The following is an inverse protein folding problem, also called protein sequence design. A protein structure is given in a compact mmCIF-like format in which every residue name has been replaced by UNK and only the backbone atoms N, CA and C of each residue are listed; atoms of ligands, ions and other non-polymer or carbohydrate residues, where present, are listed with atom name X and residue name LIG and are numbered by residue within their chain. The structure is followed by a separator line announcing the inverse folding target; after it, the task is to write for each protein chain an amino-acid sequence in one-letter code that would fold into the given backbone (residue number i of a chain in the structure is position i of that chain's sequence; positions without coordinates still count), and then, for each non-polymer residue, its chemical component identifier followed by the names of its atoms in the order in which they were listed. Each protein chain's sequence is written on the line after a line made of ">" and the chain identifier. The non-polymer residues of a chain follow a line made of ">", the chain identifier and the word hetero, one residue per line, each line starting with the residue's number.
data_IF_842085508858
#
_entry.id   IF_842085508858
#
_cell.length_a   1.000
_cell.length_b   1.000
_cell.length_c   1.000
_cell.angle_alpha   90.00
_cell.angle_beta   90.00
_cell.angle_gamma   90.00
#
_symmetry.space_group_name_H-M   'P 1'
#
loop_
_entity.id
_entity.type
_entity.pdbx_description
1 polymer ?
#
# COMPACT_ATOMS: atom_id res chain seq x y z
N UNK A 1 -61.84 -4.98 -10.57
CA UNK A 1 -60.37 -5.09 -9.70
C UNK A 1 -58.86 -4.86 -10.48
N UNK A 2 -58.19 -3.54 -10.37
CA UNK A 2 -56.70 -3.85 -10.95
C UNK A 2 -55.77 -3.97 -10.28
N UNK A 3 -54.80 -4.43 -9.80
CA UNK A 3 -53.99 -4.84 -8.82
C UNK A 3 -52.79 -2.99 -9.38
N UNK A 4 -52.15 -2.73 -8.57
CA UNK A 4 -51.92 -1.20 -8.43
C UNK A 4 -50.39 -2.02 -8.54
N UNK A 5 -49.46 -1.46 -9.62
CA UNK A 5 -48.53 -1.56 -9.58
C UNK A 5 -47.49 -0.49 -8.71
N UNK A 6 -46.85 -0.31 -7.77
CA UNK A 6 -45.90 -0.02 -7.04
C UNK A 6 -44.83 0.64 -7.69
N UNK A 7 -44.48 1.55 -8.22
CA UNK A 7 -42.80 1.64 -9.06
C UNK A 7 -41.93 1.23 -7.76
N UNK A 8 -40.43 0.70 -7.84
CA UNK A 8 -39.52 0.31 -7.15
C UNK A 8 -38.70 1.79 -6.83
N UNK A 9 -38.73 1.44 -5.47
CA UNK A 9 -37.72 2.58 -4.80
C UNK A 9 -36.87 2.27 -5.07
N UNK A 10 -35.75 3.14 -5.86
CA UNK A 10 -34.22 3.26 -5.83
C UNK A 10 -33.59 4.18 -4.73
N UNK A 11 -33.23 2.70 -3.81
CA UNK A 11 -32.46 3.30 -2.65
C UNK A 11 -31.42 4.35 -3.05
N UNK A 12 -31.73 5.78 -3.35
CA UNK A 12 -30.45 6.43 -3.60
C UNK A 12 -29.86 6.35 -1.90
N UNK A 13 -28.62 5.43 -2.22
CA UNK A 13 -27.75 5.21 -0.69
C UNK A 13 -27.12 6.10 -0.62
N UNK A 14 -27.05 7.59 0.11
CA UNK A 14 -25.81 8.39 0.41
C UNK A 14 -24.54 7.99 0.12
N UNK A 15 -24.06 8.69 -0.89
CA UNK A 15 -22.46 8.64 -0.85
C UNK A 15 -21.46 8.89 0.61
N UNK A 16 -20.80 7.89 1.11
CA UNK A 16 -19.84 8.67 1.99
C UNK A 16 -19.43 9.61 1.59
N UNK A 17 -19.40 10.70 2.50
CA UNK A 17 -18.28 12.11 2.41
C UNK A 17 -17.54 12.22 1.97
N UNK A 18 -16.56 10.92 2.58
CA UNK A 18 -14.96 10.88 2.26
C UNK A 18 -14.60 9.96 0.81
N UNK A 19 -15.78 9.23 0.02
CA UNK A 19 -15.39 9.15 -1.12
C UNK A 19 -15.77 10.26 -2.92
N UNK A 20 -14.72 9.84 -3.70
CA UNK A 20 -15.03 10.98 -4.64
C UNK A 20 -16.07 10.14 -5.54
N UNK A 21 -16.60 11.57 -6.94
CA UNK A 21 -17.70 10.69 -7.72
C UNK A 21 -16.88 10.27 -8.49
N UNK A 22 -15.79 9.28 -8.41
CA UNK A 22 -15.53 8.12 -9.27
C UNK A 22 -15.79 6.94 -9.00
N UNK A 23 -16.11 6.10 -9.73
CA UNK A 23 -16.96 4.96 -9.76
C UNK A 23 -15.42 4.08 -10.42
N UNK A 24 -15.46 2.86 -9.53
CA UNK A 24 -14.52 2.26 -9.98
C UNK A 24 -14.75 1.72 -11.53
N UNK A 25 -16.49 1.36 -11.63
CA UNK A 25 -17.15 0.66 -12.75
C UNK A 25 -16.54 1.84 -13.83
N UNK A 26 -16.34 2.67 -13.93
CA UNK A 26 -15.86 4.20 -14.75
C UNK A 26 -14.84 3.93 -15.42
N UNK A 27 -13.62 3.00 -14.53
CA UNK A 27 -12.25 2.97 -14.74
C UNK A 27 -11.87 1.89 -15.63
N UNK A 28 -11.25 1.90 -16.67
CA UNK A 28 -11.30 0.44 -17.72
C UNK A 28 -10.61 -0.71 -16.90
N UNK A 29 -10.81 -1.23 -15.92
CA UNK A 29 -10.25 -2.59 -14.92
C UNK A 29 -10.73 -3.46 -15.37
N UNK A 30 -10.19 -4.81 -15.45
CA UNK A 30 -10.58 -5.63 -16.17
C UNK A 30 -11.28 -6.56 -15.11
N UNK A 31 -12.35 -7.43 -15.65
CA UNK A 31 -13.72 -7.97 -14.86
C UNK A 31 -13.28 -8.80 -13.65
N UNK A 32 -12.29 -9.28 -13.69
CA UNK A 32 -11.96 -9.76 -12.84
C UNK A 32 -11.72 -9.30 -11.34
N UNK A 33 -11.05 -8.05 -11.64
CA UNK A 33 -11.08 -6.96 -10.31
C UNK A 33 -12.28 -6.72 -9.60
N UNK A 34 -12.91 -5.65 -11.18
CA UNK A 34 -14.51 -5.55 -10.80
C UNK A 34 -14.85 -6.51 -9.76
N UNK A 35 -14.89 -7.50 -10.22
CA UNK A 35 -15.85 -8.77 -9.05
C UNK A 35 -15.09 -8.91 -8.09
N UNK A 36 -13.48 -8.41 -8.03
CA UNK A 36 -13.53 -8.52 -6.39
C UNK A 36 -13.66 -7.28 -5.42
N UNK A 37 -13.65 -5.61 -5.84
CA UNK A 37 -14.18 -4.57 -5.60
C UNK A 37 -15.57 -4.99 -5.17
N UNK A 38 -16.54 -5.65 -6.35
CA UNK A 38 -17.81 -5.73 -6.03
C UNK A 38 -18.34 -6.22 -4.71
N UNK A 39 -17.51 -7.61 -4.46
CA UNK A 39 -17.12 -8.72 -3.38
C UNK A 39 -17.08 -8.13 -2.12
N UNK A 40 -15.85 -7.05 -2.00
CA UNK A 40 -15.23 -6.19 -1.22
C UNK A 40 -16.99 -5.04 -0.41
N UNK A 41 -17.64 -4.65 -1.68
CA UNK A 41 -18.77 -3.69 -1.16
C UNK A 41 -18.17 -2.26 -1.85
N UNK A 42 -16.88 -2.36 -2.35
CA UNK A 42 -16.39 -1.02 -2.98
C UNK A 42 -17.16 -0.34 -4.42
N UNK A 43 -17.71 0.59 -4.16
CA UNK A 43 -18.58 1.41 -5.05
C UNK A 43 -17.67 2.67 -5.74
N UNK A 44 -17.31 3.21 -5.14
CA UNK A 44 -16.80 4.64 -4.81
C UNK A 44 -14.56 4.31 -4.83
N UNK A 45 -14.17 5.18 -5.82
CA UNK A 45 -12.95 5.65 -5.19
C UNK A 45 -12.50 6.80 -3.89
N UNK A 46 -11.85 6.08 -2.97
CA UNK A 46 -11.31 7.47 -2.37
C UNK A 46 -10.35 8.66 -3.55
N UNK A 47 -10.39 9.75 -2.40
CA UNK A 47 -9.73 11.08 -3.15
C UNK A 47 -8.09 10.68 -3.52
N UNK A 48 -7.28 9.79 -3.01
CA UNK A 48 -6.24 9.05 -3.52
C UNK A 48 -6.23 8.47 -4.64
N UNK A 49 -7.66 7.40 -4.95
CA UNK A 49 -7.06 6.14 -5.89
C UNK A 49 -8.26 7.05 -7.22
N UNK A 50 -9.01 7.58 -7.14
CA UNK A 50 -9.62 8.80 -8.15
C UNK A 50 -8.38 9.52 -8.68
N UNK A 51 -7.38 10.02 -8.08
CA UNK A 51 -6.50 10.37 -8.31
C UNK A 51 -5.35 9.73 -8.88
N UNK A 52 -5.36 8.39 -7.99
CA UNK A 52 -3.51 7.67 -8.62
C UNK A 52 -3.88 6.35 -9.63
N UNK A 53 -5.00 6.17 -9.89
CA UNK A 53 -5.58 5.21 -10.79
C UNK A 53 -5.66 5.09 -12.11
N UNK A 54 -6.43 6.45 -12.73
CA UNK A 54 -6.38 6.93 -13.92
C UNK A 54 -4.71 7.51 -14.91
N UNK A 55 -4.46 7.40 -13.86
CA UNK A 55 -2.53 8.19 -14.56
C UNK A 55 -2.02 6.58 -14.47
N UNK A 56 -1.76 5.78 -13.22
CA UNK A 56 -1.36 4.68 -13.12
C UNK A 56 -2.00 3.69 -14.13
N UNK A 57 -2.87 3.48 -14.52
CA UNK A 57 -3.78 3.10 -15.78
C UNK A 57 -3.40 3.29 -17.10
N UNK A 58 -3.07 4.52 -17.29
CA UNK A 58 -1.88 4.94 -18.21
C UNK A 58 -0.56 5.10 -18.31
N UNK A 59 -0.37 4.28 -17.46
CA UNK A 59 1.61 3.99 -17.77
C UNK A 59 2.37 4.89 -16.73
N UNK A 60 2.27 5.77 -15.77
CA UNK A 60 2.28 6.85 -15.47
C UNK A 60 3.34 6.59 -13.92
N UNK A 61 4.12 6.94 -13.60
CA UNK A 61 4.81 6.47 -12.14
C UNK A 61 4.24 7.58 -11.28
N UNK A 62 3.88 7.06 -10.12
CA UNK A 62 3.24 7.58 -9.06
C UNK A 62 4.11 8.21 -7.88
N UNK A 63 4.14 9.27 -7.63
CA UNK A 63 4.29 9.95 -5.97
C UNK A 63 3.46 10.35 -5.39
N UNK A 64 2.94 9.52 -4.08
CA UNK A 64 1.51 9.69 -3.61
C UNK A 64 2.26 10.35 -2.12
N UNK A 65 1.73 11.08 -1.83
CA UNK A 65 1.40 11.89 -0.68
C UNK A 65 0.34 11.45 0.12
N UNK A 66 -0.11 10.65 0.60
CA UNK A 66 -1.66 10.68 1.77
C UNK A 66 -1.25 9.78 2.89
N UNK A 67 -1.82 10.13 4.11
CA UNK A 67 -1.92 9.42 5.38
C UNK A 67 -2.46 7.83 4.90
N UNK A 68 -2.38 7.17 6.53
CA UNK A 68 -2.64 5.71 6.49
C UNK A 68 -4.12 5.71 6.47
N UNK A 69 -4.70 4.39 5.97
CA UNK A 69 -6.25 4.46 5.60
C UNK A 69 -6.87 5.12 5.14
N UNK A 70 -6.09 6.34 3.85
CA UNK A 70 -6.80 6.60 2.61
C UNK A 70 -7.12 5.97 1.46
N UNK A 71 -7.10 4.49 1.86
CA UNK A 71 -6.93 3.64 0.83
C UNK A 71 -5.90 3.67 -0.45
N UNK A 72 -4.45 3.77 -0.28
CA UNK A 72 -3.82 3.89 -1.14
C UNK A 72 -3.19 2.60 -0.98
N UNK A 73 -3.48 1.23 -0.66
CA UNK A 73 -3.06 0.25 -0.51
C UNK A 73 -4.05 -0.22 -1.90
N UNK A 74 -5.03 0.07 -2.09
CA UNK A 74 -5.95 -0.76 -3.03
C UNK A 74 -5.69 0.17 -4.52
N UNK A 75 -5.36 1.08 -4.44
CA UNK A 75 -4.60 2.14 -5.49
C UNK A 75 -3.79 1.27 -6.33
N UNK A 76 -2.54 1.06 -5.70
CA UNK A 76 -1.24 0.45 -6.24
C UNK A 76 -1.40 -0.95 -6.49
N UNK A 77 -2.62 -1.49 -5.96
CA UNK A 77 -2.84 -3.01 -5.83
C UNK A 77 -3.58 -3.02 -7.54
N UNK A 78 -4.57 -2.51 -7.60
CA UNK A 78 -5.46 -2.69 -8.53
C UNK A 78 -4.62 -2.15 -9.95
N UNK A 79 -3.90 -1.42 -9.95
CA UNK A 79 -3.17 -0.65 -10.95
C UNK A 79 -2.02 -1.79 -11.54
N UNK A 80 -1.17 -2.31 -10.06
CA UNK A 80 -0.62 -3.50 -10.58
C UNK A 80 -1.13 -5.20 -11.36
N UNK A 81 -2.52 -5.51 -10.16
CA UNK A 81 -3.19 -6.56 -10.69
C UNK A 81 -3.35 -6.37 -12.69
N UNK A 82 -4.44 -4.64 -12.44
CA UNK A 82 -4.47 -4.64 -13.89
C UNK A 82 -3.71 -4.85 -15.03
N UNK A 83 -2.33 -4.26 -14.89
CA UNK A 83 -1.32 -4.52 -15.46
C UNK A 83 -0.87 -6.10 -15.90
N UNK A 84 -0.70 -6.99 -15.10
CA UNK A 84 0.09 -8.45 -14.74
C UNK A 84 -1.70 -9.23 -15.57
N UNK A 85 -2.61 -8.88 -15.47
CA UNK A 85 -3.51 -9.58 -16.20
C UNK A 85 -4.07 -9.15 -17.58
N UNK A 86 -3.11 -7.47 -18.28
CA UNK A 86 -3.67 -7.67 -19.41
C UNK A 86 -2.23 -7.16 -20.17
N UNK A 87 -1.09 -8.27 -19.48
CA UNK A 87 0.09 -8.14 -20.09
C UNK A 87 0.75 -9.63 -20.08
N UNK A 88 1.25 -9.94 -21.43
CA UNK A 88 1.63 -11.39 -20.93
C UNK A 88 3.57 -11.38 -20.21
N UNK A 89 3.55 -12.10 -19.07
CA UNK A 89 4.56 -12.15 -18.44
C UNK A 89 6.05 -12.04 -19.00
N UNK A 90 6.83 -11.16 -18.57
CA UNK A 90 7.85 -11.43 -19.25
C UNK A 90 9.69 -12.08 -19.02
N UNK A 91 9.53 -12.99 -17.82
CA UNK A 91 9.74 -14.16 -17.68
C UNK A 91 9.98 -15.01 -18.10
N UNK A 92 10.85 -15.78 -18.79
CA UNK A 92 11.00 -16.75 -19.36
C UNK A 92 10.45 -18.28 -17.92
N UNK A 93 9.80 -18.86 -19.41
CA UNK A 93 9.27 -20.37 -18.56
C UNK A 93 10.44 -20.81 -17.83
N UNK A 94 9.66 -21.47 -16.37
CA UNK A 94 10.93 -22.09 -15.62
C UNK A 94 12.13 -20.97 -14.95
N UNK A 95 11.73 -19.28 -15.48
CA UNK A 95 12.50 -18.41 -14.38
C UNK A 95 11.50 -18.54 -13.41
N UNK A 96 11.57 -18.26 -11.84
CA UNK A 96 11.12 -17.98 -10.58
C UNK A 96 11.44 -16.01 -10.47
N UNK A 97 10.42 -15.38 -11.26
CA UNK A 97 10.81 -13.58 -11.02
C UNK A 97 9.38 -12.99 -10.74
N UNK A 98 9.11 -12.40 -10.20
CA UNK A 98 7.93 -11.79 -9.90
C UNK A 98 7.63 -10.88 -10.93
N UNK A 99 6.86 -10.16 -11.27
CA UNK A 99 6.36 -9.60 -12.43
C UNK A 99 6.04 -7.97 -11.42
N UNK A 100 5.64 -8.06 -10.21
CA UNK A 100 5.22 -6.62 -9.44
C UNK A 100 6.21 -7.43 -8.13
N UNK A 101 6.64 -6.63 -7.98
CA UNK A 101 7.79 -6.49 -6.65
C UNK A 101 7.33 -5.36 -5.47
N UNK A 102 6.59 -5.54 -4.55
CA UNK A 102 6.38 -4.84 -3.43
C UNK A 102 7.21 -4.74 -2.23
N UNK A 103 7.61 -3.05 -1.38
CA UNK A 103 8.35 -3.12 0.01
C UNK A 103 7.55 -2.35 0.57
N UNK A 104 7.77 -2.94 1.74
CA UNK A 104 6.93 -2.68 3.24
C UNK A 104 7.69 -2.23 4.22
N UNK A 105 7.74 -1.22 5.28
CA UNK A 105 8.96 -0.80 6.34
C UNK A 105 9.03 -2.15 7.63
N UNK A 106 7.32 -2.54 7.83
CA UNK A 106 7.03 -3.41 8.54
C UNK A 106 6.53 -4.87 8.08
N UNK A 107 6.61 -5.82 8.81
CA UNK A 107 5.75 -7.20 8.80
C UNK A 107 4.22 -6.81 8.54
N UNK A 108 3.76 -6.12 9.59
CA UNK A 108 2.89 -5.71 10.11
C UNK A 108 1.94 -5.20 8.37
N UNK A 109 2.74 -4.15 8.28
CA UNK A 109 2.01 -3.44 6.75
C UNK A 109 2.35 -4.70 5.52
N UNK A 110 3.41 -5.40 5.72
CA UNK A 110 3.73 -6.44 4.43
C UNK A 110 2.68 -7.28 4.72
N UNK A 111 2.21 -7.64 5.66
CA UNK A 111 1.00 -9.24 5.90
C UNK A 111 -0.26 -7.78 5.51
N UNK A 112 -0.38 -7.03 6.00
CA UNK A 112 -1.60 -6.32 5.55
C UNK A 112 -1.55 -5.83 3.72
N UNK A 113 -0.85 -5.74 3.39
CA UNK A 113 -0.83 -5.16 1.80
C UNK A 113 -1.44 -6.88 1.01
N UNK A 114 -0.50 -7.77 2.05
CA UNK A 114 -0.89 -9.16 1.15
C UNK A 114 -2.73 -9.76 1.18
N UNK A 115 -3.10 -9.23 2.71
CA UNK A 115 -4.68 -9.59 2.62
C UNK A 115 -5.31 -8.51 2.17
N UNK A 116 -5.14 -7.60 1.82
CA UNK A 116 -5.38 -6.72 0.74
C UNK A 116 -5.65 -7.02 -0.48
N UNK A 117 -4.43 -7.75 -0.79
CA UNK A 117 -4.11 -8.50 -2.48
C UNK A 117 -4.74 -9.51 -2.82
N UNK A 118 -5.08 -10.64 -1.73
CA UNK A 118 -5.42 -11.32 -1.71
C UNK A 118 -7.03 -11.51 -1.60
N UNK A 119 -7.53 -10.43 -1.14
CA UNK A 119 -9.25 -9.98 -1.20
C UNK A 119 -9.32 -9.47 -2.35
N UNK A 120 -8.37 -8.43 -2.90
CA UNK A 120 -9.00 -7.43 -4.31
C UNK A 120 -8.40 -8.71 -5.45
N UNK A 121 -7.84 -9.39 -5.18
CA UNK A 121 -7.53 -10.58 -6.52
C UNK A 121 -7.95 -11.78 -6.24
N UNK A 122 -8.94 -11.88 -5.82
CA UNK A 122 -9.53 -13.56 -5.66
C UNK A 122 -9.97 -14.48 -6.84
N UNK A 123 -10.53 -13.37 -7.64
CA UNK A 123 -11.00 -13.92 -8.90
C UNK A 123 -9.49 -13.36 -10.18
N UNK A 124 -8.81 -13.34 -9.93
CA UNK A 124 -7.61 -12.91 -10.61
C UNK A 124 -6.50 -14.11 -11.51
N UNK A 125 -6.85 -15.16 -9.92
CA UNK A 125 -5.44 -16.27 -10.46
C UNK A 125 -4.10 -15.96 -10.11
N UNK A 126 -3.78 -14.60 -10.38
CA UNK A 126 -2.37 -14.52 -10.04
C UNK A 126 -2.10 -14.71 -8.19
N UNK A 127 -0.63 -15.40 -8.61
CA UNK A 127 0.18 -15.78 -7.46
C UNK A 127 0.77 -14.93 -6.43
N UNK A 128 0.23 -14.47 -5.07
CA UNK A 128 0.88 -13.87 -4.61
C UNK A 128 1.82 -14.63 -3.10
N UNK A 129 3.49 -13.83 -2.82
CA UNK A 129 3.27 -14.32 -1.64
C UNK A 129 4.35 -12.96 -0.53
N UNK A 130 3.93 -13.22 0.11
CA UNK A 130 4.42 -12.05 1.24
C UNK A 130 5.80 -12.48 1.89
N UNK A 131 6.76 -11.91 2.48
CA UNK A 131 7.84 -12.47 2.85
C UNK A 131 8.77 -11.02 4.00
N UNK A 132 8.79 -11.85 4.88
CA UNK A 132 8.91 -10.95 6.56
C UNK A 132 10.02 -11.71 7.23
N UNK A 133 10.59 -10.64 7.91
CA UNK A 133 11.85 -11.39 9.23
C UNK A 133 11.07 -12.26 10.17
N UNK A 134 11.40 -12.73 10.90
CA UNK A 134 11.48 -13.59 11.99
C UNK A 134 10.45 -14.87 12.43
N UNK A 135 9.87 -14.90 11.30
CA UNK A 135 8.97 -16.82 11.40
C UNK A 135 9.14 -16.96 9.52
N UNK A 136 8.27 -18.47 9.68
CA UNK A 136 7.97 -18.93 8.51
C UNK A 136 9.22 -19.12 7.33
N UNK A 137 10.21 -19.13 7.94
CA UNK A 137 11.42 -18.92 6.65
C UNK A 137 11.33 -20.19 5.65
N UNK A 138 11.32 -21.60 5.70
CA UNK A 138 11.13 -22.71 5.45
C UNK A 138 9.68 -22.25 4.10
N UNK A 139 8.40 -21.95 4.80
CA UNK A 139 6.89 -21.87 4.02
C UNK A 139 7.21 -20.79 3.29
N UNK A 140 8.06 -19.50 3.83
CA UNK A 140 7.82 -18.47 2.38
C UNK A 140 9.05 -18.98 0.95
N UNK A 141 9.79 -19.60 1.30
CA UNK A 141 10.79 -20.26 0.20
C UNK A 141 10.25 -21.09 -0.62
N UNK A 142 9.31 -22.25 -0.11
CA UNK A 142 8.46 -22.92 -0.85
C UNK A 142 7.26 -22.27 -1.31
N UNK A 143 7.11 -20.74 -1.09
CA UNK A 143 5.35 -20.32 -2.17
C UNK A 143 6.58 -19.86 -2.90
N UNK A 144 7.81 -18.95 -2.54
CA UNK A 144 8.25 -18.49 -3.80
C UNK A 144 8.93 -19.25 -5.00
N UNK A 145 9.51 -20.50 -4.53
CA UNK A 145 9.83 -22.01 -5.62
C UNK A 145 8.74 -22.18 -6.20
N UNK A 146 7.72 -22.18 -6.13
CA UNK A 146 6.35 -22.42 -6.84
C UNK A 146 5.76 -21.18 -7.86
N UNK A 147 6.57 -20.27 -7.65
CA UNK A 147 6.53 -19.33 -8.97
C UNK A 147 5.71 -18.17 -8.13
N UNK A 148 5.55 -16.89 -8.00
CA UNK A 148 5.47 -15.86 -7.68
C UNK A 148 4.94 -14.77 -8.49
N UNK A 149 3.80 -13.84 -9.23
CA UNK A 149 3.25 -13.00 -9.88
C UNK A 149 3.62 -11.67 -9.05
N UNK A 150 3.01 -12.20 -7.42
CA UNK A 150 3.47 -10.48 -6.58
C UNK A 150 3.99 -11.00 -5.54
N UNK A 151 5.37 -10.45 -5.39
CA UNK A 151 6.32 -10.76 -4.30
C UNK A 151 6.10 -9.22 -3.52
N UNK A 152 5.76 -9.35 -2.11
CA UNK A 152 5.44 -8.24 -1.17
C UNK A 152 6.54 -8.70 -0.27
N UNK A 153 7.18 -7.83 0.54
CA UNK A 153 7.78 -7.94 1.59
C UNK A 153 8.91 -6.73 2.62
N UNK A 154 9.12 -6.99 3.50
CA UNK A 154 10.50 -6.17 3.83
C UNK A 154 11.65 -6.17 3.56
N UNK A 155 12.50 -5.26 3.52
CA UNK A 155 13.75 -5.03 2.94
C UNK A 155 14.68 -6.72 3.10
N UNK A 156 14.88 -6.85 4.44
CA UNK A 156 16.22 -7.44 4.60
C UNK A 156 16.01 -8.61 3.98
N UNK A 157 14.25 -9.72 4.65
CA UNK A 157 13.98 -11.18 3.77
C UNK A 157 13.93 -10.87 2.53
N UNK A 158 13.80 -9.97 1.47
CA UNK A 158 13.32 -10.13 0.59
C UNK A 158 14.83 -9.84 -0.44
N UNK A 159 15.80 -9.55 0.35
CA UNK A 159 17.55 -9.35 0.22
C UNK A 159 18.00 -10.68 0.53
N UNK A 160 17.94 -11.15 1.25
CA UNK A 160 18.30 -12.51 1.80
C UNK A 160 17.60 -13.56 1.02
N UNK A 161 16.61 -13.47 0.52
CA UNK A 161 16.18 -14.74 -0.62
C UNK A 161 16.42 -14.55 -1.94
N UNK A 162 17.08 -13.16 -2.52
CA UNK A 162 17.85 -12.56 -3.26
C UNK A 162 18.97 -13.31 -3.43
N UNK A 163 19.46 -12.84 -2.57
CA UNK A 163 21.31 -13.51 -2.35
C UNK A 163 21.03 -15.28 -2.20
N UNK A 164 20.08 -16.06 -1.91
CA UNK A 164 20.12 -17.36 -2.24
C UNK A 164 19.71 -17.35 -3.42
N UNK A 165 19.78 -16.81 -5.11
CA UNK A 165 19.23 -16.71 -6.03
C UNK A 165 17.73 -18.00 -6.22
N UNK A 166 16.53 -17.04 -4.77
CA UNK A 166 15.68 -18.28 -5.33
C UNK A 166 14.35 -17.67 -6.07
N UNK A 167 14.94 -16.59 -6.76
CA UNK A 167 13.99 -15.46 -7.81
C UNK A 167 15.17 -14.56 -8.53
N UNK A 168 15.05 -13.83 -9.88
CA UNK A 168 15.84 -12.74 -10.18
C UNK A 168 14.71 -11.71 -9.65
N UNK A 169 15.38 -10.37 -10.25
CA UNK A 169 14.35 -9.06 -9.79
C UNK A 169 14.27 -8.52 -11.87
N UNK A 170 15.31 -9.48 -12.66
CA UNK A 170 15.38 -8.76 -13.87
C UNK A 170 14.25 -8.54 -14.98
N UNK A 171 13.47 -9.03 -14.43
CA UNK A 171 12.55 -9.39 -15.44
C UNK A 171 11.10 -8.17 -14.33
N UNK A 172 11.29 -7.67 -12.92
CA UNK A 172 9.78 -6.86 -12.64
C UNK A 172 9.47 -5.59 -13.61
N UNK A 173 8.58 -5.83 -13.74
CA UNK A 173 7.67 -4.62 -14.50
C UNK A 173 7.16 -2.99 -13.42
N UNK A 174 6.84 -3.82 -12.62
CA UNK A 174 6.04 -3.25 -11.34
C UNK A 174 6.80 -2.99 -10.03
N UNK A 175 7.30 -1.93 -9.44
CA UNK A 175 7.86 -1.74 -8.30
C UNK A 175 6.79 -0.84 -7.45
N UNK A 176 6.93 -1.23 -6.57
CA UNK A 176 6.51 0.00 -5.34
C UNK A 176 6.70 -0.13 -3.90
N UNK A 177 6.55 1.11 -3.32
CA UNK A 177 7.27 1.59 -2.41
C UNK A 177 6.47 2.02 -1.37
N UNK A 178 6.09 1.41 0.01
CA UNK A 178 4.80 1.66 1.14
C UNK A 178 5.27 2.79 2.23
N UNK A 179 4.95 3.26 3.03
CA UNK A 179 5.09 4.44 3.18
C UNK A 179 6.92 4.30 3.40
N UNK A 180 7.52 5.16 2.16
CA UNK A 180 8.65 5.37 2.17
C UNK A 180 9.64 6.29 3.44
N UNK A 181 8.78 7.15 4.03
CA UNK A 181 9.26 8.08 4.96
C UNK A 181 9.72 6.76 6.08
N UNK A 182 9.06 6.21 6.31
CA UNK A 182 9.14 5.57 7.86
C UNK A 182 10.26 4.26 7.17
N UNK A 183 10.52 3.92 5.87
CA UNK A 183 11.58 2.71 5.55
C UNK A 183 13.10 3.59 5.81
N UNK A 184 12.63 5.32 5.61
CA UNK A 184 14.08 5.70 5.61
C UNK A 184 14.24 5.98 6.87
N UNK A 185 13.68 6.13 8.80
CA UNK A 185 13.51 6.37 9.69
C UNK A 185 14.37 5.18 10.26
N UNK A 186 13.80 3.96 9.35
CA UNK A 186 14.26 2.63 10.14
C UNK A 186 15.86 2.12 9.12
N UNK A 187 15.99 2.84 8.61
CA UNK A 187 17.50 2.88 7.72
C UNK A 187 17.61 1.97 6.93
N UNK A 188 16.20 1.64 6.01
CA UNK A 188 16.35 0.59 5.04
C UNK A 188 17.11 1.29 3.72
N UNK A 189 17.15 2.35 3.47
CA UNK A 189 17.71 3.27 2.51
C UNK A 189 18.61 2.62 1.60
N UNK A 190 19.93 2.71 1.94
CA UNK A 190 20.49 1.37 1.41
C UNK A 190 20.21 -0.35 0.71
N UNK A 191 19.44 -0.92 1.18
CA UNK A 191 18.69 -2.07 1.13
C UNK A 191 17.50 -1.77 0.35
N UNK A 192 17.12 -0.78 0.14
CA UNK A 192 16.03 -0.43 -1.56
C UNK A 192 16.86 -0.27 -2.21
N UNK A 193 17.84 0.90 -2.27
CA UNK A 193 18.97 0.89 -3.32
C UNK A 193 19.50 -0.40 -3.99
N UNK A 194 20.10 -0.77 -2.75
CA UNK A 194 20.46 -2.06 -3.33
C UNK A 194 19.16 -3.18 -4.55
N UNK A 195 18.11 -3.31 -3.77
CA UNK A 195 17.15 -4.26 -4.80
C UNK A 195 16.86 -3.35 -5.89
N UNK A 196 16.37 -1.84 -5.72
CA UNK A 196 16.04 -1.16 -7.27
C UNK A 196 17.17 -1.49 -8.04
N UNK A 197 18.58 -1.23 -7.87
CA UNK A 197 19.89 -1.57 -8.70
C UNK A 197 19.57 -2.80 -9.65
N UNK A 198 19.06 -3.74 -8.97
CA UNK A 198 18.77 -5.23 -9.60
C UNK A 198 17.72 -5.31 -11.01
N UNK A 199 17.17 -4.53 -10.24
CA UNK A 199 15.44 -4.68 -11.46
C UNK A 199 15.96 -3.57 -12.93
N UNK A 200 15.12 -4.16 -13.67
CA UNK A 200 15.63 -3.05 -14.74
C UNK A 200 15.26 -1.88 -14.72
N UNK A 201 15.59 -0.60 -15.44
CA UNK A 201 15.64 0.39 -15.34
C UNK A 201 14.60 1.29 -15.44
N UNK A 202 14.21 2.44 -14.82
CA UNK A 202 13.30 3.22 -14.44
C UNK A 202 12.49 2.85 -15.76
N UNK A 203 12.95 3.10 -16.96
CA UNK A 203 12.15 3.13 -18.43
C UNK A 203 11.46 2.40 -18.91
N UNK A 204 11.48 1.17 -18.40
CA UNK A 204 11.52 0.30 -18.44
C UNK A 204 10.45 -0.58 -17.39
N UNK A 205 10.12 -0.24 -16.88
CA UNK A 205 9.47 -0.41 -15.51
C UNK A 205 8.55 0.78 -14.98
N UNK A 206 7.26 0.61 -14.57
CA UNK A 206 6.36 1.00 -13.71
C UNK A 206 7.39 1.13 -12.20
N UNK A 207 6.80 2.60 -11.53
CA UNK A 207 6.91 2.96 -9.91
C UNK A 207 6.04 3.32 -9.19
N UNK A 208 5.95 2.98 -8.14
CA UNK A 208 4.69 3.29 -7.38
C UNK A 208 5.30 3.64 -5.91
N UNK A 209 5.32 5.09 -5.33
CA UNK A 209 6.12 5.17 -4.24
C UNK A 209 4.53 5.65 -3.57
N UNK A 210 4.45 5.71 -2.58
CA UNK A 210 3.61 6.32 -1.73
C UNK A 210 4.23 6.40 -0.09
N UNK A 211 3.76 7.52 0.58
CA UNK A 211 4.43 7.85 1.64
C UNK A 211 3.82 8.57 2.44
N UNK A 212 3.45 8.90 3.63
CA UNK A 212 3.15 10.34 4.49
C UNK A 212 3.67 11.59 4.18
N UNK A 213 4.50 11.27 3.88
CA UNK A 213 5.48 12.74 3.76
C UNK A 213 6.40 12.37 2.76
N UNK A 214 6.32 14.03 1.72
CA UNK A 214 7.21 13.47 0.58
C UNK A 214 8.52 14.55 0.76
N UNK A 215 9.34 14.15 2.11
CA UNK A 215 10.60 15.05 2.08
C UNK A 215 11.37 14.55 1.32
N UNK A 216 12.57 15.78 1.15
CA UNK A 216 13.20 15.96 0.01
C UNK A 216 13.91 14.45 -0.14
N UNK A 217 14.53 13.84 1.17
CA UNK A 217 15.31 12.37 1.31
C UNK A 217 14.02 11.62 0.18
N UNK A 218 12.57 11.42 -0.02
CA UNK A 218 11.69 10.73 -0.59
C UNK A 218 12.10 11.25 -2.24
N UNK A 219 11.81 12.52 -2.42
CA UNK A 219 11.76 12.61 -3.41
C UNK A 219 13.53 12.15 -4.13
N UNK A 220 14.07 12.52 -3.48
CA UNK A 220 15.50 11.87 -3.89
C UNK A 220 15.47 10.61 -4.66
N UNK A 221 15.12 9.69 -3.74
CA UNK A 221 14.70 8.36 -3.97
C UNK A 221 13.62 8.40 -5.49
N UNK A 222 12.74 8.59 -5.73
CA UNK A 222 12.24 9.38 -6.56
C UNK A 222 12.94 9.50 -8.04
N UNK A 223 13.41 10.26 -7.52
CA UNK A 223 14.19 10.99 -8.62
C UNK A 223 15.24 9.95 -9.21
N UNK A 224 15.98 9.32 -8.16
CA UNK A 224 17.27 8.38 -8.91
C UNK A 224 16.43 7.47 -9.63
N UNK A 225 15.72 6.94 -9.21
CA UNK A 225 14.99 5.96 -9.29
C UNK A 225 13.62 5.29 -10.42
N UNK A 226 12.97 6.32 -10.74
CA UNK A 226 12.05 6.65 -11.36
C UNK A 226 11.70 7.12 -12.50
N UNK A 227 11.20 7.35 -13.50
CA UNK A 227 10.31 8.24 -14.27
C UNK A 227 10.46 9.68 -13.99
N UNK A 228 11.83 10.35 -15.18
CA UNK A 228 12.05 11.94 -14.71
C UNK A 228 10.33 12.70 -15.18
N UNK A 229 9.26 11.99 -15.48
CA UNK A 229 8.06 12.58 -15.60
C UNK A 229 6.63 11.39 -14.33
N UNK A 230 7.31 11.64 -13.20
CA UNK A 230 6.58 11.34 -12.44
C UNK A 230 5.48 12.07 -11.77
N UNK A 231 4.45 11.71 -11.50
CA UNK A 231 3.44 12.51 -11.16
C UNK A 231 3.23 12.40 -9.44
N UNK A 232 3.26 13.69 -8.90
CA UNK A 232 3.30 13.52 -8.06
C UNK A 232 1.73 13.77 -7.45
N UNK A 233 1.41 13.38 -6.58
CA UNK A 233 0.29 13.45 -5.93
C UNK A 233 -0.28 13.08 -4.74
N UNK A 234 -0.62 14.67 -4.01
CA UNK A 234 -0.83 15.43 -2.83
C UNK A 234 -2.24 15.31 -2.49
N UNK A 235 -2.81 14.73 -1.33
CA UNK A 235 -3.88 14.57 -0.99
C UNK A 235 -4.04 15.50 0.06
N UNK A 236 -4.06 16.60 0.33
CA UNK A 236 -4.03 17.48 1.79
C UNK A 236 -5.51 16.73 2.62
N UNK A 237 -4.93 16.47 3.94
CA UNK A 237 -6.13 16.09 5.20
C UNK A 237 -6.98 17.09 5.32
N UNK A 238 -8.08 16.51 4.73
CA UNK A 238 -9.41 17.37 5.00
C UNK A 238 -9.48 18.20 6.54
N UNK A 239 -8.44 17.94 7.43
CA UNK A 239 -8.49 18.56 8.93
C UNK A 239 -6.87 17.99 9.33
N UNK A 240 -6.36 19.03 9.82
CA UNK A 240 -4.83 19.21 10.35
C UNK A 240 -4.80 18.72 11.47
N UNK A 241 -5.52 18.22 12.27
CA UNK A 241 -6.09 17.73 13.60
C UNK A 241 -7.30 17.01 13.67
N UNK A 242 -7.11 15.92 14.59
CA UNK A 242 -7.77 14.94 14.45
C UNK A 242 -8.91 15.39 15.37
N UNK A 243 -10.35 15.76 14.67
CA UNK A 243 -11.55 16.49 16.12
C UNK A 243 -11.89 15.80 17.09
N UNK A 244 -11.38 14.44 17.09
CA UNK A 244 -12.23 13.61 18.04
C UNK A 244 -11.33 13.96 19.46
N UNK A 245 -9.94 14.38 19.23
CA UNK A 245 -8.89 14.19 20.39
C UNK A 245 -8.74 15.68 20.55
N UNK A 246 -8.54 15.42 22.12
CA UNK A 246 -9.11 16.93 22.70
C UNK A 246 -7.51 17.17 23.04
N UNK A 247 -7.13 18.12 22.73
CA UNK A 247 -5.30 18.47 22.70
C UNK A 247 -5.44 20.05 23.71
N UNK A 248 -4.26 19.64 24.62
CA UNK A 248 -3.97 20.27 25.65
C UNK A 248 -2.38 20.75 25.86
N UNK A 249 -2.35 21.89 25.86
CA UNK A 249 -0.92 22.57 25.75
C UNK A 249 -0.64 22.31 27.28
N UNK A 250 0.08 22.40 27.97
CA UNK A 250 0.59 22.26 29.41
C UNK A 250 2.29 22.63 29.51
N UNK A 251 2.14 23.92 29.81
CA UNK A 251 3.89 24.31 30.27
C UNK A 251 3.90 24.42 31.51
N UNK A 252 5.31 23.77 31.25
CA UNK A 252 6.02 22.83 32.40
C UNK A 252 7.32 22.97 32.39
N UNK A 253 8.23 23.96 33.95
CA UNK A 253 9.56 23.21 33.48
C UNK A 253 10.34 22.07 33.41
N UNK A 254 11.35 21.95 32.71
CA UNK A 254 11.88 20.52 32.81
C UNK A 254 12.48 20.00 33.51
N UNK A 255 12.44 20.36 34.84
CA UNK A 255 12.24 19.37 36.39
C UNK A 255 11.01 18.69 36.77
N UNK A 256 10.02 19.39 36.47
CA UNK A 256 8.19 18.93 36.68
C UNK A 256 7.56 18.54 35.26
N UNK A 257 8.42 18.41 34.19
CA UNK A 257 7.50 17.47 33.39
C UNK A 257 7.33 15.73 33.61
N UNK A 258 8.00 15.25 34.43
CA UNK A 258 7.86 14.15 34.79
C UNK A 258 6.61 13.67 36.16
N UNK A 259 6.86 14.58 36.73
CA UNK A 259 5.89 15.09 37.94
C UNK A 259 4.21 14.98 37.13
N UNK A 260 3.93 16.39 36.63
CA UNK A 260 3.12 16.46 35.84
C UNK A 260 2.61 15.25 34.91
N UNK A 261 3.42 14.66 34.17
CA UNK A 261 2.91 13.61 32.77
C UNK A 261 1.85 12.76 34.19
N UNK A 262 2.80 12.26 35.30
CA UNK A 262 2.03 11.00 36.03
C UNK A 262 1.27 11.82 37.04
N UNK A 263 1.11 13.10 37.27
CA UNK A 263 0.07 13.58 37.71
C UNK A 263 -1.06 13.88 36.93
N UNK A 264 -1.15 14.04 35.46
CA UNK A 264 -2.37 13.93 34.45
C UNK A 264 -2.44 12.19 34.19
N UNK A 265 -1.35 11.25 34.17
CA UNK A 265 -2.06 10.01 34.03
C UNK A 265 -2.99 9.13 35.25
N UNK A 266 -3.03 9.38 36.41
CA UNK A 266 -3.69 9.54 37.71
C UNK A 266 -4.53 10.17 37.43
N UNK A 267 -4.94 11.30 37.55
CA UNK A 267 -6.19 12.37 37.32
C UNK A 267 -7.30 11.51 35.85
N UNK A 268 -6.29 11.17 35.10
CA UNK A 268 -7.28 10.84 33.79
C UNK A 268 -7.62 9.10 33.78
N UNK A 269 -6.95 8.39 34.88
CA UNK A 269 -6.95 6.68 34.80
C UNK A 269 -6.91 6.06 33.82
N UNK A 270 -5.50 6.61 32.63
CA UNK A 270 -4.79 6.43 31.81
C UNK A 270 -3.97 4.94 31.88
N UNK A 271 -3.35 4.60 33.45
CA UNK A 271 -3.26 3.55 33.70
C UNK A 271 -3.06 2.38 33.99
N UNK A 272 -4.86 2.15 33.76
CA UNK A 272 -5.49 0.84 33.53
C UNK A 272 -6.09 0.74 32.15
N UNK A 273 -5.88 1.90 31.60
CA UNK A 273 -6.23 1.65 30.01
C UNK A 273 -5.58 1.15 28.80
N UNK A 274 -4.38 0.67 28.98
CA UNK A 274 -3.27 0.07 28.47
C UNK A 274 -3.25 -1.28 28.89
N UNK A 275 -3.52 -2.50 28.36
CA UNK A 275 -2.52 -3.62 28.31
C UNK A 275 -0.95 -3.86 28.88
N UNK A 276 -0.48 -3.77 30.00
CA UNK A 276 0.86 -4.07 29.98
C UNK A 276 1.47 -5.37 28.85
N UNK A 277 2.53 -4.77 28.42
CA UNK A 277 2.95 -6.05 27.34
C UNK A 277 3.11 -7.12 27.74
N UNK A 278 3.05 -7.40 29.11
CA UNK A 278 3.47 -8.34 29.80
C UNK A 278 2.28 -9.09 30.55
N UNK A 279 0.90 -8.86 30.12
CA UNK A 279 0.25 -9.88 30.55
C UNK A 279 -0.49 -10.68 30.03
#
# INVERSE_FOLDING_TARGET
>A
MRPCCRPAQHSNSMKPDHLSDVTFASLDLHPRLLSGLEKLGYGHCTPIQAACLPRALAGQDLAGQAQTGTGKTAAFLLATMQHLLTNAPRSPEGVVAPGAFMLAPTRELAVQIYNDAKALGADTGLSMTVCYGGAGYEQQRAEIERGVDILIGTPGRLIDFYKQKLYTLDYVEIMVLDEADRMFDLGFIDDIRYLLRKMPPPAERKSYLFSATLSHRVLELAFEHMKPDVQKIEIEPEQVTAERVKQALLHVSNSDKLQALVGLLRQHCLLYTSPSPRD
#
